data_IF_177954776385
#
_entry.id   IF_177954776385
#
_cell.length_a   1.000
_cell.length_b   1.000
_cell.length_c   1.000
_cell.angle_alpha   90.00
_cell.angle_beta   90.00
_cell.angle_gamma   90.00
#
_symmetry.space_group_name_H-M   'P 1'
#
loop_
_entity.id
_entity.type
_entity.pdbx_description
1 polymer ?
#
# COMPACT_ATOMS: atom_id res chain seq x y z
N UNK A 1 23.47 -26.14 -10.40
CA UNK A 1 24.28 -24.98 -11.02
C UNK A 1 23.32 -23.26 -10.03
N UNK A 2 22.21 -23.55 -10.70
CA UNK A 2 21.81 -22.18 -10.54
C UNK A 2 21.05 -21.95 -8.56
N UNK A 3 21.26 -22.66 -7.81
CA UNK A 3 21.04 -22.72 -6.43
C UNK A 3 22.95 -22.19 -6.12
N UNK A 4 23.57 -22.44 -6.72
CA UNK A 4 25.31 -22.11 -5.88
C UNK A 4 25.02 -20.57 -6.72
N UNK A 5 24.52 -20.46 -7.88
CA UNK A 5 24.83 -19.07 -8.80
C UNK A 5 24.08 -17.68 -7.17
N UNK A 6 22.83 -18.71 -6.90
CA UNK A 6 21.84 -18.00 -5.67
C UNK A 6 22.89 -17.41 -4.71
N UNK A 7 23.61 -18.33 -4.31
CA UNK A 7 23.92 -18.12 -2.63
C UNK A 7 25.81 -17.41 -3.12
N UNK A 8 25.84 -17.37 -4.32
CA UNK A 8 27.05 -16.42 -4.62
C UNK A 8 26.05 -14.94 -4.68
N UNK A 9 25.60 -14.60 -5.29
CA UNK A 9 24.71 -13.50 -5.28
C UNK A 9 24.16 -12.87 -3.55
N UNK A 10 23.64 -13.70 -2.97
CA UNK A 10 23.46 -13.52 -1.70
C UNK A 10 24.72 -13.49 -0.69
N UNK A 11 25.79 -13.69 -1.08
CA UNK A 11 26.85 -13.03 -0.58
C UNK A 11 27.25 -11.96 -1.26
N UNK A 12 27.14 -11.44 -2.38
CA UNK A 12 27.49 -10.16 -2.86
C UNK A 12 26.87 -8.99 -2.11
N UNK A 13 25.15 -9.15 -2.01
CA UNK A 13 24.01 -8.59 -1.28
C UNK A 13 24.30 -7.32 -0.27
N UNK A 14 26.02 -7.50 0.63
CA UNK A 14 25.90 -6.73 2.02
C UNK A 14 26.59 -5.36 1.53
N UNK A 15 27.24 -5.35 0.38
CA UNK A 15 27.54 -3.98 0.11
C UNK A 15 27.10 -3.71 -1.22
N UNK A 16 25.47 -3.64 -1.85
CA UNK A 16 25.11 -2.72 -2.92
C UNK A 16 24.57 -1.50 -2.56
N UNK A 17 24.38 -0.71 -4.03
CA UNK A 17 23.82 0.30 -4.05
C UNK A 17 22.16 -0.34 -4.96
N UNK A 18 21.39 0.50 -4.43
CA UNK A 18 19.99 0.19 -5.06
C UNK A 18 19.89 -0.30 -6.61
N UNK A 19 20.48 -0.05 -7.38
CA UNK A 19 20.42 -0.22 -8.83
C UNK A 19 21.33 -1.56 -9.07
N UNK A 20 22.57 -1.83 -7.89
CA UNK A 20 22.65 -3.08 -8.34
C UNK A 20 22.25 -4.29 -7.68
N UNK A 21 21.59 -3.97 -6.52
CA UNK A 21 20.43 -4.68 -5.57
C UNK A 21 19.20 -5.16 -6.89
N UNK A 22 18.75 -4.10 -7.54
CA UNK A 22 17.79 -4.54 -8.82
C UNK A 22 18.33 -5.22 -9.90
N UNK A 23 19.49 -4.64 -10.39
CA UNK A 23 20.16 -6.09 -11.07
C UNK A 23 20.29 -7.30 -10.86
N UNK A 24 20.96 -7.16 -9.77
CA UNK A 24 20.83 -9.12 -8.93
C UNK A 24 19.80 -9.82 -9.26
N UNK A 25 18.36 -8.87 -8.30
CA UNK A 25 17.07 -9.30 -8.31
C UNK A 25 16.54 -9.84 -9.76
N UNK A 26 16.69 -8.85 -10.77
CA UNK A 26 16.79 -9.39 -11.84
C UNK A 26 17.16 -10.39 -12.92
N UNK A 27 18.19 -10.91 -12.79
CA UNK A 27 19.38 -11.57 -13.20
C UNK A 27 18.64 -13.25 -12.22
N UNK A 28 18.20 -12.95 -10.78
CA UNK A 28 18.06 -14.36 -10.10
C UNK A 28 16.59 -14.38 -11.00
N UNK A 29 15.75 -13.25 -11.33
CA UNK A 29 14.32 -13.62 -12.00
C UNK A 29 14.07 -14.31 -13.45
N UNK A 30 15.70 -14.48 -14.12
CA UNK A 30 16.05 -14.95 -15.54
C UNK A 30 16.41 -16.28 -15.20
N UNK A 31 16.47 -17.15 -13.97
CA UNK A 31 17.02 -18.23 -14.01
C UNK A 31 15.82 -19.12 -13.76
N UNK A 32 15.83 -20.28 -14.06
CA UNK A 32 14.53 -21.02 -14.12
C UNK A 32 14.15 -21.65 -13.09
N UNK A 33 15.11 -21.62 -11.90
CA UNK A 33 14.68 -21.49 -10.39
C UNK A 33 14.07 -20.69 -9.69
N UNK A 34 13.57 -19.58 -10.40
CA UNK A 34 12.50 -18.18 -10.32
C UNK A 34 12.14 -17.72 -10.98
N UNK A 35 11.97 -18.13 -12.24
CA UNK A 35 11.49 -18.07 -13.57
C UNK A 35 10.05 -17.79 -13.61
N UNK A 36 9.12 -17.53 -14.77
CA UNK A 36 7.73 -17.30 -14.48
C UNK A 36 6.72 -18.53 -13.86
N UNK A 37 7.01 -19.59 -14.07
CA UNK A 37 6.64 -20.83 -13.90
C UNK A 37 7.30 -21.30 -12.62
N UNK A 38 8.25 -20.66 -11.78
CA UNK A 38 8.59 -21.18 -10.49
C UNK A 38 7.20 -21.44 -9.56
N UNK A 39 7.48 -22.44 -8.55
CA UNK A 39 6.67 -22.61 -7.48
C UNK A 39 7.06 -21.56 -6.64
N UNK A 40 5.41 -21.01 -5.73
CA UNK A 40 5.28 -20.00 -4.83
C UNK A 40 6.61 -19.96 -3.82
N UNK A 41 7.00 -21.10 -3.71
CA UNK A 41 8.05 -20.93 -2.60
C UNK A 41 9.59 -20.59 -2.79
N UNK A 42 9.28 -20.41 -3.73
CA UNK A 42 11.03 -20.67 -4.78
C UNK A 42 10.49 -18.79 -5.01
N UNK A 43 9.47 -18.20 -5.48
CA UNK A 43 9.30 -16.69 -5.37
C UNK A 43 9.41 -16.26 -4.11
N UNK A 44 8.90 -16.76 -2.85
CA UNK A 44 9.18 -16.55 -1.63
C UNK A 44 10.50 -16.38 -0.89
N UNK A 45 11.61 -17.09 -1.96
CA UNK A 45 12.48 -16.70 -1.19
C UNK A 45 13.55 -15.85 -2.58
N UNK A 46 12.53 -15.52 -3.25
CA UNK A 46 13.30 -13.74 -3.88
C UNK A 46 12.95 -12.62 -2.87
N UNK A 47 11.53 -12.53 -2.21
CA UNK A 47 11.17 -11.85 -1.52
C UNK A 47 11.95 -11.61 0.16
N UNK A 48 12.52 -12.73 0.75
CA UNK A 48 13.08 -12.75 1.71
C UNK A 48 14.25 -12.39 1.59
N UNK A 49 14.65 -12.38 0.49
CA UNK A 49 16.32 -11.56 -0.62
C UNK A 49 15.59 -10.24 -0.40
N UNK A 50 14.86 -9.69 -0.54
CA UNK A 50 14.25 -8.06 -0.78
C UNK A 50 13.85 -7.63 0.45
N UNK A 51 13.28 -8.44 1.26
CA UNK A 51 12.92 -7.70 2.97
C UNK A 51 14.25 -7.97 3.90
N UNK A 52 15.23 -8.81 3.23
CA UNK A 52 16.61 -8.69 4.12
C UNK A 52 16.95 -7.44 3.69
N UNK A 53 17.17 -7.35 2.41
CA UNK A 53 17.57 -5.68 1.89
C UNK A 53 17.26 -4.75 2.59
N UNK A 54 15.46 -4.64 2.34
CA UNK A 54 14.47 -3.32 3.24
C UNK A 54 14.92 -3.20 4.67
N UNK A 55 15.56 -4.38 5.51
CA UNK A 55 15.68 -3.88 7.16
C UNK A 55 14.37 -4.07 7.57
N UNK A 56 13.66 -4.44 7.61
CA UNK A 56 12.31 -4.68 7.86
C UNK A 56 12.21 -4.81 9.64
N UNK A 57 13.57 -5.61 10.07
CA UNK A 57 13.70 -5.51 11.56
C UNK A 57 14.16 -3.76 12.63
N UNK A 58 15.02 -3.44 11.60
CA UNK A 58 15.18 -2.21 12.14
C UNK A 58 14.50 -0.92 12.56
N UNK A 59 15.12 -0.33 13.75
CA UNK A 59 14.49 0.91 14.52
C UNK A 59 14.14 2.03 13.42
N UNK A 60 12.83 2.04 12.82
CA UNK A 60 12.25 3.36 12.10
C UNK A 60 12.65 4.66 12.59
N UNK A 61 13.51 5.44 12.15
CA UNK A 61 13.49 6.72 11.89
C UNK A 61 12.95 7.92 10.87
N UNK A 62 12.32 8.83 11.24
CA UNK A 62 11.76 9.62 9.70
C UNK A 62 12.50 10.45 9.47
N UNK A 63 13.98 10.83 10.01
CA UNK A 63 15.12 11.37 9.43
C UNK A 63 15.64 10.71 8.61
N UNK A 64 15.90 9.42 9.06
CA UNK A 64 16.42 8.56 7.75
C UNK A 64 15.81 8.20 6.45
N UNK A 65 16.01 9.23 5.82
CA UNK A 65 15.83 8.97 4.56
C UNK A 65 16.41 8.19 3.50
N UNK A 66 17.66 7.31 3.31
CA UNK A 66 17.78 6.04 2.85
C UNK A 66 17.81 5.01 3.36
N UNK A 67 16.71 4.84 4.62
CA UNK A 67 15.97 3.59 4.86
C UNK A 67 14.24 3.89 4.12
N UNK A 68 14.06 5.00 4.06
CA UNK A 68 13.09 5.32 3.43
C UNK A 68 12.70 4.94 2.54
N UNK A 69 13.91 5.50 1.34
CA UNK A 69 14.21 4.97 -0.01
C UNK A 69 14.15 3.58 -0.44
N UNK A 70 15.03 3.00 0.64
CA UNK A 70 15.26 1.66 0.59
C UNK A 70 13.86 0.97 0.51
N UNK A 71 13.25 1.34 1.46
CA UNK A 71 11.89 0.03 1.80
C UNK A 71 10.99 0.64 0.82
N UNK A 72 10.56 1.93 0.29
CA UNK A 72 10.13 2.08 -0.96
C UNK A 72 10.50 1.19 -2.13
N UNK A 73 12.04 1.58 -2.21
CA UNK A 73 12.77 0.44 -3.72
C UNK A 73 12.00 -0.93 -3.73
N UNK A 74 12.78 -1.55 -2.35
CA UNK A 74 12.33 -2.38 -1.98
C UNK A 74 10.91 -3.38 -2.35
N UNK A 75 10.18 -2.57 -1.62
CA UNK A 75 8.66 -2.94 -1.61
C UNK A 75 7.79 -2.52 -3.15
N UNK A 76 8.56 -2.07 -4.05
CA UNK A 76 8.38 -1.78 -5.59
C UNK A 76 8.83 -2.86 -6.22
N UNK A 77 9.88 -3.20 -6.21
CA UNK A 77 10.61 -4.98 -6.50
C UNK A 77 10.06 -5.83 -6.08
N UNK A 78 9.16 -6.00 -4.54
CA UNK A 78 8.75 -7.29 -4.67
C UNK A 78 7.10 -7.24 -4.65
N UNK A 79 6.68 -6.46 -5.51
CA UNK A 79 4.84 -6.44 -6.14
C UNK A 79 4.47 -7.04 -6.87
N UNK A 80 5.66 -7.54 -8.32
CA UNK A 80 5.42 -8.64 -8.96
C UNK A 80 5.61 -10.41 -8.70
N UNK A 81 6.01 -10.38 -7.21
CA UNK A 81 6.48 -11.46 -6.54
C UNK A 81 5.01 -11.83 -5.61
N UNK A 82 4.54 -10.63 -5.07
CA UNK A 82 2.78 -10.79 -4.40
C UNK A 82 2.17 -11.09 -5.50
N UNK A 83 2.26 -10.74 -6.61
CA UNK A 83 1.26 -10.88 -7.51
C UNK A 83 1.46 -12.59 -8.21
N UNK A 84 2.44 -13.14 -7.74
CA UNK A 84 2.25 -14.65 -8.02
C UNK A 84 2.74 -15.41 -6.76
N UNK A 85 1.88 -14.57 -5.86
CA UNK A 85 1.30 -15.48 -4.35
C UNK A 85 2.16 -15.58 -3.17
N UNK A 86 3.47 -15.25 -3.22
CA UNK A 86 4.46 -14.99 -1.90
C UNK A 86 3.16 -13.71 -1.91
N UNK A 87 4.07 -13.99 -0.16
CA UNK A 87 3.19 -13.36 0.86
C UNK A 87 4.18 -11.49 1.36
N UNK A 88 3.33 -10.61 1.32
CA UNK A 88 3.90 -9.26 1.46
C UNK A 88 3.71 -8.98 3.01
N UNK A 89 3.56 -9.47 3.97
CA UNK A 89 3.11 -9.82 5.26
C UNK A 89 4.02 -8.74 5.77
N UNK A 90 5.62 -9.42 6.15
CA UNK A 90 6.31 -8.35 6.64
C UNK A 90 7.06 -7.22 6.47
N UNK A 91 6.25 -6.52 5.24
CA UNK A 91 6.47 -4.91 4.08
C UNK A 91 5.23 -4.44 5.03
N UNK A 92 4.19 -5.22 5.42
CA UNK A 92 2.85 -4.85 5.90
C UNK A 92 2.75 -4.55 6.92
N UNK A 93 3.63 -5.39 8.08
CA UNK A 93 3.45 -5.55 9.57
C UNK A 93 4.37 -4.27 9.53
N UNK A 94 5.58 -4.08 9.02
CA UNK A 94 6.43 -2.85 9.62
C UNK A 94 6.18 -1.44 9.28
N UNK A 95 5.14 -1.28 7.84
CA UNK A 95 4.47 -0.12 7.55
C UNK A 95 3.00 0.13 8.33
N UNK A 96 2.31 -0.97 8.94
CA UNK A 96 1.74 -0.35 10.60
C UNK A 96 2.15 -0.05 11.18
N UNK A 97 3.03 -0.63 11.96
CA UNK A 97 3.65 -0.67 13.29
C UNK A 97 4.61 0.30 13.05
N UNK A 98 5.29 0.86 12.09
CA UNK A 98 6.04 1.76 12.34
C UNK A 98 6.09 3.43 11.64
N UNK A 99 4.90 2.89 10.49
CA UNK A 99 5.17 3.83 9.42
C UNK A 99 3.83 4.69 9.07
N UNK A 100 2.58 4.11 9.48
CA UNK A 100 1.40 4.66 9.14
C UNK A 100 1.02 5.94 10.27
N UNK A 101 1.37 5.51 11.69
CA UNK A 101 0.95 6.02 12.31
C UNK A 101 1.71 8.12 12.15
N UNK A 102 3.02 8.11 11.37
CA UNK A 102 4.05 8.76 11.87
C UNK A 102 3.68 9.28 10.04
N UNK A 103 2.97 8.79 9.57
CA UNK A 103 2.99 9.14 7.75
C UNK A 103 2.99 10.96 7.61
N UNK A 104 2.49 11.51 8.31
CA UNK A 104 2.55 12.87 7.49
C UNK A 104 3.67 13.66 7.66
N UNK A 105 4.75 12.71 8.85
CA UNK A 105 6.22 13.65 8.79
C UNK A 105 6.92 13.00 7.27
N UNK A 106 6.24 11.96 7.05
CA UNK A 106 7.59 11.78 5.79
C UNK A 106 7.34 13.03 4.58
N UNK A 107 8.25 13.32 4.03
CA UNK A 107 8.46 13.64 2.58
C UNK A 107 7.39 13.75 1.87
N UNK A 108 6.94 14.79 1.40
CA UNK A 108 5.40 15.03 0.32
C UNK A 108 5.61 13.51 -0.77
N UNK A 109 7.30 13.75 -1.22
CA UNK A 109 7.35 12.87 -2.69
C UNK A 109 7.38 11.43 -2.06
N UNK A 110 8.02 11.07 -0.99
CA UNK A 110 7.96 9.74 -0.11
C UNK A 110 6.72 8.87 0.18
N UNK A 111 5.73 9.89 0.54
CA UNK A 111 4.57 9.65 0.94
C UNK A 111 4.04 9.36 -0.76
N UNK A 112 3.91 9.66 -1.66
CA UNK A 112 2.93 9.84 -2.25
C UNK A 112 3.69 8.02 -3.35
N UNK A 113 5.17 7.91 -3.57
CA UNK A 113 5.41 6.53 -3.68
C UNK A 113 5.25 5.10 -2.75
N UNK A 114 5.29 5.78 -1.60
CA UNK A 114 4.57 4.60 -0.57
C UNK A 114 3.24 4.30 -0.89
N UNK A 115 2.17 5.00 -0.68
CA UNK A 115 0.94 4.89 -0.91
C UNK A 115 0.96 4.19 -2.60
N UNK A 116 1.27 4.47 -3.62
CA UNK A 116 1.61 3.91 -4.87
C UNK A 116 1.63 2.37 -4.71
N UNK A 117 2.86 1.95 -3.92
CA UNK A 117 3.39 0.50 -3.91
C UNK A 117 2.53 0.15 -2.53
N UNK A 118 1.72 0.85 -2.22
CA UNK A 118 0.85 0.09 -0.87
C UNK A 118 -0.31 -0.30 -1.41
N UNK A 119 -1.11 0.76 -2.53
CA UNK A 119 -2.05 0.49 -3.31
C UNK A 119 -2.22 -0.66 -4.20
N UNK A 120 -1.09 -0.82 -4.83
CA UNK A 120 -0.66 -1.81 -5.75
C UNK A 120 -1.18 -3.44 -4.75
N UNK A 121 -0.20 -3.52 -3.79
CA UNK A 121 -0.06 -4.18 -2.69
C UNK A 121 -1.37 -4.72 -2.54
N UNK A 122 -2.15 -3.95 -2.51
CA UNK A 122 -3.47 -4.17 -1.26
C UNK A 122 -4.27 -4.98 -1.90
N UNK A 123 -4.39 -5.16 -2.90
CA UNK A 123 -4.82 -6.44 -3.78
C UNK A 123 -4.58 -7.43 -3.55
N UNK A 124 -3.18 -7.82 -3.29
CA UNK A 124 -2.67 -9.22 -2.82
C UNK A 124 -2.50 -9.38 -1.23
N UNK A 125 -2.81 -9.11 -0.66
CA UNK A 125 -3.09 -8.37 1.02
C UNK A 125 -3.75 -9.87 1.36
N UNK A 126 -3.77 -10.96 2.13
CA UNK A 126 -5.22 -11.77 2.52
C UNK A 126 -5.90 -11.28 3.57
N UNK A 127 -6.78 -11.51 3.87
CA UNK A 127 -8.02 -11.22 4.73
C UNK A 127 -7.58 -10.97 6.17
N UNK A 128 -6.65 -11.82 6.39
CA UNK A 128 -5.64 -11.77 8.18
C UNK A 128 -5.23 -10.15 8.06
N UNK A 129 -4.31 -9.76 7.11
CA UNK A 129 -3.44 -8.71 7.04
C UNK A 129 -4.18 -7.44 6.85
N UNK A 130 -5.07 -7.62 6.23
CA UNK A 130 -6.18 -6.64 5.40
C UNK A 130 -6.86 -5.79 6.93
N UNK A 131 -7.29 -7.28 8.10
CA UNK A 131 -8.00 -6.86 9.39
C UNK A 131 -6.84 -5.83 10.13
N UNK A 132 -5.66 -6.48 10.20
CA UNK A 132 -4.64 -5.29 10.90
C UNK A 132 -4.42 -4.18 10.45
N UNK A 133 -4.41 -4.28 8.83
CA UNK A 133 -3.81 -2.80 7.84
C UNK A 133 -4.90 -1.93 8.01
N UNK A 134 -6.49 -2.58 7.99
CA UNK A 134 -7.24 -1.33 7.31
C UNK A 134 -7.85 -0.01 8.79
N UNK A 135 -8.03 -0.42 10.25
CA UNK A 135 -7.72 0.63 11.02
C UNK A 135 -6.79 1.81 10.83
N UNK A 136 -5.87 1.81 10.05
CA UNK A 136 -4.67 2.57 10.24
C UNK A 136 -4.98 2.99 9.04
N UNK A 137 -5.48 2.30 7.88
CA UNK A 137 -5.92 3.17 6.71
C UNK A 137 -7.08 3.75 6.41
N UNK A 138 -7.86 3.52 7.55
CA UNK A 138 -9.20 4.32 8.05
C UNK A 138 -8.75 5.87 8.42
N UNK A 139 -8.15 5.48 9.74
CA UNK A 139 -7.44 6.93 9.97
C UNK A 139 -6.56 7.96 9.48
N UNK A 140 -5.83 7.55 8.56
CA UNK A 140 -5.42 7.94 7.51
C UNK A 140 -6.14 8.75 6.61
N UNK A 141 -7.49 7.79 5.55
CA UNK A 141 -8.09 8.10 4.75
C UNK A 141 -9.40 9.59 5.57
N UNK A 142 -9.80 9.28 6.75
CA UNK A 142 -10.82 10.19 7.59
C UNK A 142 -9.81 11.39 8.11
N UNK A 143 -8.43 11.54 8.21
CA UNK A 143 -7.21 12.30 8.37
C UNK A 143 -7.43 13.63 6.63
N UNK A 144 -7.40 12.72 5.78
CA UNK A 144 -6.92 13.33 4.31
C UNK A 144 -8.52 13.84 4.14
N UNK A 145 -9.65 12.89 4.21
CA UNK A 145 -10.82 13.48 3.50
C UNK A 145 -11.57 14.23 4.47
N UNK A 146 -11.63 15.62 4.29
CA UNK A 146 -11.73 17.00 4.96
C UNK A 146 -13.54 16.79 4.73
N UNK A 147 -14.17 17.09 6.23
CA UNK A 147 -15.30 17.77 6.02
C UNK A 147 -15.77 18.52 5.23
N UNK A 148 -15.13 20.20 5.26
CA UNK A 148 -15.44 21.20 4.75
C UNK A 148 -13.92 21.39 3.93
N UNK A 149 -15.04 21.72 3.10
CA UNK A 149 -13.78 22.71 1.51
C UNK A 149 -12.54 23.17 2.35
N UNK A 150 -11.43 22.74 1.77
CA UNK A 150 -10.11 23.19 1.68
C UNK A 150 -9.55 23.76 0.60
N UNK A 151 -8.89 24.65 0.23
CA UNK A 151 -7.91 25.26 -0.90
C UNK A 151 -7.22 24.43 -1.20
N UNK A 152 -6.50 23.21 -0.93
CA UNK A 152 -5.65 22.48 -1.49
C UNK A 152 -5.76 20.95 -0.92
N UNK A 153 -5.97 19.91 -1.83
CA UNK A 153 -6.49 18.54 -1.34
C UNK A 153 -5.31 17.94 -2.35
N UNK A 154 -4.43 16.98 -1.91
CA UNK A 154 -3.89 15.87 -2.04
C UNK A 154 -4.76 14.55 -3.31
N UNK A 155 -5.73 14.94 -3.93
CA UNK A 155 -6.37 13.79 -5.27
C UNK A 155 -5.21 12.57 -5.21
N UNK A 156 -4.38 12.86 -5.14
CA UNK A 156 -3.22 11.33 -5.43
C UNK A 156 -3.30 10.59 -3.94
N UNK A 157 -3.06 10.97 -3.19
CA UNK A 157 -3.52 10.32 -1.46
C UNK A 157 -4.69 9.94 -1.33
N UNK A 158 -5.36 10.61 -2.05
CA UNK A 158 -7.19 10.02 -1.58
C UNK A 158 -7.39 9.09 -2.71
N UNK A 159 -7.08 9.37 -3.78
CA UNK A 159 -6.95 8.03 -4.70
C UNK A 159 -6.46 6.73 -4.09
N UNK A 160 -5.31 6.97 -3.46
CA UNK A 160 -4.37 5.55 -3.37
C UNK A 160 -4.78 5.16 -1.92
N UNK A 161 -5.53 6.06 -0.99
CA UNK A 161 -5.97 5.33 0.16
C UNK A 161 -7.49 5.22 -0.14
N UNK A 162 -8.20 5.27 -1.12
CA UNK A 162 -9.61 4.81 -1.23
C UNK A 162 -9.42 3.45 -1.87
N UNK A 163 -8.42 3.20 -2.79
CA UNK A 163 -8.17 1.96 -3.48
C UNK A 163 -7.40 0.88 -2.40
N UNK A 164 -6.87 1.13 -1.64
CA UNK A 164 -6.14 0.53 -0.60
C UNK A 164 -7.20 0.22 0.44
N UNK A 165 -8.11 1.21 1.04
CA UNK A 165 -9.84 0.69 1.68
C UNK A 165 -10.56 -0.16 1.15
N UNK A 166 -11.05 -0.10 -0.65
CA UNK A 166 -11.72 -0.93 -1.46
C UNK A 166 -10.95 -2.34 -0.99
N UNK A 167 -9.95 -2.32 -1.31
CA UNK A 167 -8.96 -3.97 -1.70
C UNK A 167 -9.69 -4.57 0.00
N UNK A 168 -8.64 -3.73 1.07
CA UNK A 168 -8.97 -4.12 2.68
C UNK A 168 -10.35 -4.63 2.91
N UNK A 169 -11.59 -3.42 2.69
CA UNK A 169 -12.60 -3.15 3.15
C UNK A 169 -13.69 -4.53 2.82
N UNK A 170 -13.66 -5.12 1.66
CA UNK A 170 -14.09 -6.11 0.83
C UNK A 170 -13.61 -7.54 1.50
N UNK A 171 -12.24 -7.84 1.85
CA UNK A 171 -11.85 -8.71 2.31
C UNK A 171 -12.31 -9.15 3.79
N UNK A 172 -12.38 -7.88 4.36
CA UNK A 172 -13.09 -8.24 6.38
C UNK A 172 -14.16 -7.19 6.46
N UNK A 173 -15.33 -7.64 5.65
CA UNK A 173 -16.40 -6.45 5.49
C UNK A 173 -16.75 -6.04 7.48
N UNK A 174 -16.82 -7.13 8.22
CA UNK A 174 -17.38 -7.50 9.75
C UNK A 174 -16.14 -6.22 10.28
N UNK A 175 -14.61 -6.17 10.33
CA UNK A 175 -13.86 -5.17 10.51
C UNK A 175 -14.11 -3.86 9.84
N UNK A 176 -14.78 -3.98 8.67
CA UNK A 176 -15.08 -2.23 7.96
C UNK A 176 -16.07 -1.76 8.49
N UNK A 177 -17.55 -2.61 8.72
CA UNK A 177 -18.41 -1.94 9.91
C UNK A 177 -17.98 -1.06 10.71
N UNK A 178 -17.43 -1.78 11.44
CA UNK A 178 -16.76 -1.16 12.79
C UNK A 178 -15.98 -0.07 13.19
N UNK A 179 -15.23 0.33 11.48
CA UNK A 179 -14.67 1.64 11.54
C UNK A 179 -15.35 2.34 10.44
N UNK A 180 -16.05 2.34 9.81
CA UNK A 180 -16.97 3.39 8.61
C UNK A 180 -18.25 2.99 9.06
N UNK A 181 -19.02 2.37 9.51
CA UNK A 181 -20.37 1.53 9.82
C UNK A 181 -21.13 1.47 8.38
N UNK A 182 -19.99 0.29 7.25
CA UNK A 182 -20.60 -0.48 6.15
C UNK A 182 -20.90 -1.31 6.19
N UNK A 183 -22.85 -1.36 6.58
CA UNK A 183 -22.73 -2.63 6.91
C UNK A 183 -22.77 -3.55 5.71
N UNK A 184 -22.45 -4.77 5.96
CA UNK A 184 -22.55 -6.10 4.58
C UNK A 184 -22.94 -7.25 5.86
N UNK A 185 -24.46 -7.36 5.14
CA UNK A 185 -25.17 -8.45 6.37
C UNK A 185 -24.97 -10.27 5.41
N UNK A 186 -24.16 -11.01 6.04
CA UNK A 186 -23.61 -12.31 5.60
C UNK A 186 -24.51 -13.07 6.00
N UNK A 187 -25.25 -13.28 7.00
CA UNK A 187 -26.13 -14.23 7.90
C UNK A 187 -25.30 -14.77 9.06
N UNK A 188 -24.07 -14.37 9.15
CA UNK A 188 -22.36 -15.07 10.14
C UNK A 188 -22.79 -14.27 11.60
N UNK A 189 -22.70 -14.86 12.34
CA UNK A 189 -22.58 -14.17 13.82
C UNK A 189 -21.75 -13.38 14.05
N UNK A 190 -20.76 -13.11 13.52
CA UNK A 190 -19.70 -11.95 13.69
C UNK A 190 -20.11 -10.45 12.76
N UNK A 191 -21.31 -11.07 11.93
CA UNK A 191 -22.19 -9.65 11.59
C UNK A 191 -22.06 -8.29 12.67
N UNK A 192 -22.19 -8.53 13.51
CA UNK A 192 -22.62 -7.90 14.88
C UNK A 192 -23.51 -6.68 14.85
N UNK A 193 -24.99 -7.53 14.42
CA UNK A 193 -25.77 -7.01 13.66
C UNK A 193 -26.91 -6.14 14.98
N UNK A 194 -26.27 -6.33 16.29
CA UNK A 194 -27.06 -5.87 17.87
C UNK A 194 -26.07 -4.31 17.79
N UNK A 195 -24.88 -3.61 17.15
CA UNK A 195 -24.24 -3.05 17.41
C UNK A 195 -24.43 -1.74 16.34
N UNK A 196 -24.81 -0.52 17.07
CA UNK A 196 -24.86 0.89 16.31
C UNK A 196 -23.60 1.70 16.26
N UNK A 197 -23.50 1.77 14.70
CA UNK A 197 -22.40 2.23 13.82
C UNK A 197 -22.60 3.30 13.15
N UNK A 198 -23.77 4.08 13.23
CA UNK A 198 -24.58 4.70 12.09
C UNK A 198 -23.88 6.47 12.69
N UNK A 199 -23.35 6.98 13.33
CA UNK A 199 -22.42 7.66 13.42
C UNK A 199 -21.14 7.95 12.99
N UNK A 200 -20.58 6.75 12.59
CA UNK A 200 -19.14 5.99 11.57
C UNK A 200 -19.70 6.24 10.31
N UNK A 201 -21.14 5.94 9.77
CA UNK A 201 -21.38 5.44 8.76
C UNK A 201 -21.81 6.89 8.26
N UNK A 202 -22.20 8.23 9.04
CA UNK A 202 -22.63 9.04 8.41
C UNK A 202 -21.79 10.13 8.91
N UNK A 203 -20.36 9.87 9.50
CA UNK A 203 -19.20 10.92 9.58
C UNK A 203 -18.38 10.17 7.76
N UNK A 204 -18.16 9.00 7.47
CA UNK A 204 -17.67 8.87 6.42
C UNK A 204 -17.99 9.08 5.42
N UNK A 205 -19.29 9.08 5.57
CA UNK A 205 -20.32 9.44 3.93
C UNK A 205 -20.18 10.55 3.69
N UNK A 206 -20.46 11.36 4.86
CA UNK A 206 -20.13 13.37 4.81
C UNK A 206 -18.78 13.74 4.06
N UNK A 207 -17.76 12.55 4.58
CA UNK A 207 -16.57 12.79 4.29
C UNK A 207 -16.60 12.63 2.39
N UNK A 208 -17.08 11.41 2.20
CA UNK A 208 -17.10 10.94 0.62
C UNK A 208 -17.73 11.94 -0.38
N UNK A 209 -18.49 12.68 0.20
CA UNK A 209 -19.70 13.87 -0.40
C UNK A 209 -18.83 14.75 -0.58
N UNK A 210 -18.08 15.53 0.28
CA UNK A 210 -16.98 16.62 0.46
C UNK A 210 -16.15 15.96 -0.75
N UNK A 211 -15.78 15.27 -0.71
CA UNK A 211 -14.28 14.35 -1.74
C UNK A 211 -15.33 14.35 -3.40
N UNK A 212 -15.92 13.75 -3.26
CA UNK A 212 -17.25 13.64 -4.67
C UNK A 212 -17.18 14.83 -5.18
N UNK A 213 -17.84 16.15 -4.34
CA UNK A 213 -18.27 17.46 -4.93
C UNK A 213 -16.53 17.87 -4.86
N UNK A 214 -16.23 18.24 -4.73
CA UNK A 214 -14.29 18.88 -5.02
C UNK A 214 -13.91 17.70 -5.94
N UNK A 215 -13.92 16.36 -6.21
CA UNK A 215 -13.81 15.77 -7.25
C UNK A 215 -14.16 16.33 -8.54
N UNK A 216 -15.41 16.91 -8.50
CA UNK A 216 -16.05 16.80 -9.68
C UNK A 216 -16.00 17.89 -10.18
N UNK A 217 -15.43 19.42 -9.32
CA UNK A 217 -15.42 20.46 -9.61
C UNK A 217 -13.90 20.64 -10.18
N UNK A 218 -12.84 19.93 -9.71
CA UNK A 218 -11.66 20.04 -10.39
C UNK A 218 -11.30 19.15 -11.86
N UNK A 219 -12.18 17.95 -11.53
CA UNK A 219 -12.56 17.37 -13.04
C UNK A 219 -13.08 19.03 -13.78
N UNK A 220 -14.00 19.40 -13.51
CA UNK A 220 -14.78 20.56 -14.59
C UNK A 220 -13.35 21.69 -14.89
N UNK A 221 -12.54 21.86 -14.06
CA UNK A 221 -11.74 22.85 -14.48
C UNK A 221 -10.43 22.22 -15.53
N UNK A 222 -9.99 20.79 -15.25
CA UNK A 222 -9.37 20.28 -15.75
C UNK A 222 -9.41 20.48 -17.31
N UNK A 223 -10.96 19.84 -17.45
CA UNK A 223 -11.56 19.67 -18.87
C UNK A 223 -11.78 21.16 -19.17
N UNK A 224 -11.67 22.44 -18.89
CA UNK A 224 -11.84 23.55 -19.40
C UNK A 224 -10.25 24.10 -19.72
N UNK A 225 -9.06 23.81 -18.94
CA UNK A 225 -8.02 24.24 -19.41
C UNK A 225 -7.80 23.82 -20.37
N UNK A 226 -7.85 22.36 -20.69
CA UNK A 226 -7.72 21.57 -21.76
C UNK A 226 -7.99 22.18 -22.95
N UNK A 227 -9.06 22.46 -22.54
CA UNK A 227 -9.95 22.97 -24.03
C UNK A 227 -9.87 24.20 -24.66
N UNK A 228 -9.22 25.00 -23.78
CA UNK A 228 -8.57 26.35 -24.04
C UNK A 228 -7.01 26.01 -24.81
N UNK A 229 -6.38 25.22 -23.72
CA UNK A 229 -4.45 24.84 -24.53
C UNK A 229 -4.96 23.83 -26.16
N UNK A 230 -5.76 23.14 -26.31
CA UNK A 230 -6.17 22.75 -27.85
C UNK A 230 -6.41 23.56 -28.25
N UNK A 231 -7.12 25.17 -28.31
CA UNK A 231 -7.29 26.03 -29.47
C UNK A 231 -6.05 26.99 -29.60
N UNK A 232 -4.75 26.74 -28.54
CA UNK A 232 -3.77 27.41 -28.87
C UNK A 232 -2.83 26.89 -30.12
#
# INVERSE_FOLDING_TARGET
>A
MERHITDLVKKSLQDVTGAEFKMFIDFLRSLSLFGQNAPVERVQELVEIIEGQADLDAQFNVADGDHIDRLISCLHMALPFFMRGASSNRFLNYLNKHILSVFDKLPEERKVDLLKNLAECSSYVTPQDSRQLLPSIVQLLKKHMVRKKVEEMNFTYIECLLYIFHHLAHKTPNATNSLCGYKIVTGQPSDRLGEDFSENHKDFTERLRTIDDLSKAMVKKLTQGMAEQNKL
#
